data_IF_866131849806
#
_entry.id   IF_866131849806
#
_cell.length_a   1.000
_cell.length_b   1.000
_cell.length_c   1.000
_cell.angle_alpha   90.00
_cell.angle_beta   90.00
_cell.angle_gamma   90.00
#
_symmetry.space_group_name_H-M   'P 1'
#
loop_
_entity.id
_entity.type
_entity.pdbx_description
1 polymer ?
#
# COMPACT_ATOMS: atom_id res chain seq x y z
N UNK A 1 -16.97 11.81 -18.97
CA UNK A 1 -17.64 11.31 -17.82
C UNK A 1 -17.09 9.92 -16.99
N UNK A 2 -16.28 10.08 -16.05
CA UNK A 2 -15.75 9.48 -15.42
C UNK A 2 -16.46 8.23 -14.15
N UNK A 3 -16.57 7.21 -14.62
CA UNK A 3 -17.47 6.51 -13.70
C UNK A 3 -16.08 5.54 -12.77
N UNK A 4 -16.23 5.74 -11.84
CA UNK A 4 -15.43 5.26 -10.49
C UNK A 4 -15.93 4.03 -10.36
N UNK A 5 -14.93 3.46 -10.93
CA UNK A 5 -15.47 1.74 -10.35
C UNK A 5 -14.17 1.21 -9.07
N UNK A 6 -15.35 1.17 -8.06
CA UNK A 6 -14.64 0.59 -7.19
C UNK A 6 -14.36 -0.68 -7.05
N UNK A 7 -12.98 -1.46 -7.18
CA UNK A 7 -12.49 -2.81 -7.65
C UNK A 7 -13.70 -3.63 -6.75
N UNK A 8 -13.38 -3.39 -5.61
CA UNK A 8 -14.42 -4.49 -4.31
C UNK A 8 -15.97 -4.38 -4.69
N UNK A 9 -16.51 -4.01 -5.83
CA UNK A 9 -17.38 -3.69 -6.17
C UNK A 9 -18.70 -4.72 -5.60
N UNK A 10 -18.83 -5.96 -5.60
CA UNK A 10 -20.14 -7.05 -5.32
C UNK A 10 -19.22 -7.70 -3.93
N UNK A 11 -17.92 -7.71 -3.48
CA UNK A 11 -17.64 -8.25 -1.79
C UNK A 11 -17.11 -7.18 -1.04
N UNK A 12 -17.95 -6.47 -0.46
CA UNK A 12 -17.72 -5.63 0.11
C UNK A 12 -17.05 -6.12 1.60
N UNK A 13 -15.72 -6.29 1.93
CA UNK A 13 -15.27 -6.27 3.26
C UNK A 13 -14.90 -5.36 3.67
N UNK A 14 -14.86 -5.40 5.34
CA UNK A 14 -14.37 -4.24 6.13
C UNK A 14 -13.28 -4.17 5.74
N UNK A 15 -12.39 -2.70 6.17
CA UNK A 15 -10.82 -2.55 5.33
C UNK A 15 -10.44 -2.43 7.01
N UNK A 16 -10.93 -1.68 7.91
CA UNK A 16 -10.58 -1.36 8.88
C UNK A 16 -11.67 -2.07 10.28
N UNK A 17 -10.92 -2.23 11.43
CA UNK A 17 -10.87 -2.78 13.03
C UNK A 17 -10.69 -2.56 13.84
N UNK A 18 -11.60 -1.55 14.87
CA UNK A 18 -11.09 -0.85 15.63
C UNK A 18 -11.75 -1.16 17.03
N UNK A 19 -11.18 -2.08 18.07
CA UNK A 19 -12.22 -2.81 18.95
C UNK A 19 -13.45 -3.50 18.51
N UNK A 20 -14.78 -2.91 18.88
CA UNK A 20 -16.13 -3.41 17.88
C UNK A 20 -17.04 -2.70 16.95
N UNK A 21 -15.69 -1.61 16.60
CA UNK A 21 -15.75 -1.11 15.31
C UNK A 21 -15.28 -1.39 13.62
N UNK A 22 -15.98 -1.62 13.26
CA UNK A 22 -15.41 -1.89 11.84
C UNK A 22 -16.01 -1.41 10.93
N UNK A 23 -15.22 -0.99 9.30
CA UNK A 23 -16.12 -0.34 8.40
C UNK A 23 -14.76 -0.39 7.30
N UNK A 24 -15.67 0.37 5.91
CA UNK A 24 -14.74 0.39 4.97
C UNK A 24 -14.31 1.42 4.49
N UNK A 25 -13.15 2.23 4.77
CA UNK A 25 -12.64 3.37 4.84
C UNK A 25 -11.53 3.58 3.21
N UNK A 26 -11.08 2.03 2.90
CA UNK A 26 -10.02 2.43 2.20
C UNK A 26 -10.42 1.99 0.78
N UNK A 27 -10.11 2.46 -0.76
CA UNK A 27 -10.60 2.38 -1.92
C UNK A 27 -9.69 2.79 -2.65
N UNK A 28 -9.52 1.80 -3.66
CA UNK A 28 -9.11 1.79 -4.67
C UNK A 28 -9.43 1.72 -5.78
N UNK A 29 -9.83 3.08 -6.26
CA UNK A 29 -10.07 3.39 -7.56
C UNK A 29 -9.15 3.19 -8.74
N UNK A 30 -9.92 2.97 -10.06
CA UNK A 30 -9.36 2.99 -11.35
C UNK A 30 -10.40 3.51 -13.30
N UNK A 31 -9.79 3.96 -13.50
CA UNK A 31 -10.42 4.33 -14.89
C UNK A 31 -11.11 3.61 -15.70
N UNK A 32 -12.28 3.46 -15.84
CA UNK A 32 -13.36 2.44 -16.71
C UNK A 32 -12.84 2.20 -18.17
N UNK A 33 -11.42 2.91 -18.57
CA UNK A 33 -10.78 2.60 -19.77
C UNK A 33 -9.48 1.54 -19.11
N UNK A 34 -8.98 1.10 -17.86
CA UNK A 34 -7.95 0.96 -17.56
C UNK A 34 -8.47 -0.69 -16.82
N UNK A 35 -9.64 -0.58 -16.15
CA UNK A 35 -10.17 -1.26 -15.63
C UNK A 35 -10.00 -3.29 -16.49
N UNK A 36 -9.97 -3.38 -17.42
CA UNK A 36 -9.76 -4.44 -18.07
C UNK A 36 -8.29 -5.10 -18.10
N UNK A 37 -7.30 -4.01 -17.65
CA UNK A 37 -5.93 -4.48 -17.08
C UNK A 37 -5.45 -4.84 -15.53
N UNK A 38 -6.45 -4.58 -15.13
CA UNK A 38 -6.41 -5.38 -13.76
C UNK A 38 -7.10 -6.92 -13.71
N UNK A 39 -5.97 -7.76 -12.65
CA UNK A 39 -5.79 -8.68 -13.75
C UNK A 39 -6.01 -10.08 -12.38
N UNK A 40 -6.03 -8.86 -10.76
CA UNK A 40 -6.23 -9.25 -9.64
C UNK A 40 -6.77 -8.91 -8.05
N UNK A 41 -7.24 -9.06 -7.73
CA UNK A 41 -7.66 -8.15 -6.38
C UNK A 41 -7.42 -8.53 -5.08
N UNK A 42 -6.66 -8.46 -4.34
CA UNK A 42 -6.65 -9.21 -3.23
C UNK A 42 -6.83 -8.06 -1.62
N UNK A 43 -7.32 -8.81 -0.42
CA UNK A 43 -7.50 -8.07 1.16
C UNK A 43 -7.28 -8.83 1.76
N UNK A 44 -6.20 -8.48 2.63
CA UNK A 44 -5.36 -9.41 3.24
C UNK A 44 -5.66 -8.45 4.83
N UNK A 45 -5.84 -9.60 5.53
CA UNK A 45 -5.95 -9.28 7.45
C UNK A 45 -4.47 -9.62 7.60
N UNK A 46 -4.27 -8.05 8.38
CA UNK A 46 -3.01 -7.45 9.11
C UNK A 46 -3.00 -8.08 10.18
N UNK A 47 -1.76 -7.85 10.98
CA UNK A 47 -1.67 -8.16 12.43
C UNK A 47 -2.35 -6.99 13.23
N UNK A 48 -3.50 -6.93 14.47
CA UNK A 48 -3.85 -5.81 14.38
C UNK A 48 -2.47 -5.22 15.27
N UNK A 49 -1.71 -5.86 16.25
CA UNK A 49 -0.29 -5.47 17.14
C UNK A 49 0.35 -4.27 15.61
N UNK A 50 -0.14 -4.51 14.43
CA UNK A 50 0.71 -3.14 13.27
C UNK A 50 -0.03 -2.56 12.66
N UNK A 51 -1.04 -3.04 12.71
CA UNK A 51 -2.57 -1.67 11.92
C UNK A 51 -3.79 -2.67 12.28
N UNK A 52 -4.60 -1.54 12.14
CA UNK A 52 -5.92 -1.60 12.20
C UNK A 52 -6.65 -1.87 11.18
N UNK A 53 -5.90 -1.94 9.69
CA UNK A 53 -6.48 -2.00 8.59
C UNK A 53 -5.95 -3.19 7.78
N UNK A 54 -6.85 -3.25 6.78
CA UNK A 54 -6.78 -4.26 5.76
C UNK A 54 -5.82 -4.20 5.01
N UNK A 55 -5.02 -4.85 4.74
CA UNK A 55 -3.59 -4.48 3.21
C UNK A 55 -4.87 -4.78 1.87
N UNK A 56 -5.03 -3.86 1.06
CA UNK A 56 -5.76 -3.84 -0.31
C UNK A 56 -4.33 -3.87 -1.03
N UNK A 57 -4.60 -5.10 -2.36
CA UNK A 57 -3.73 -5.01 -3.36
C UNK A 57 -4.63 -4.87 -4.45
N UNK A 58 -3.54 -4.90 -5.49
CA UNK A 58 -3.89 -5.16 -6.87
C UNK A 58 -3.45 -5.34 -7.80
N UNK A 59 -3.24 -6.35 -9.10
CA UNK A 59 -2.64 -6.30 -9.78
C UNK A 59 -2.70 -5.93 -11.41
N UNK A 60 -1.86 -4.78 -11.92
CA UNK A 60 -2.07 -4.06 -13.25
C UNK A 60 -1.31 -4.32 -14.04
N UNK A 61 -1.74 -5.06 -15.73
CA UNK A 61 -0.95 -5.05 -16.41
C UNK A 61 -0.29 -3.64 -18.10
N UNK A 62 -0.06 -3.45 -17.48
CA UNK A 62 0.70 -1.97 -18.20
C UNK A 62 1.11 -2.47 -19.25
N UNK A 63 0.32 -2.02 -20.52
CA UNK A 63 0.27 -2.01 -21.99
C UNK A 63 1.36 -1.24 -22.82
N UNK A 64 1.90 -0.61 -21.76
CA UNK A 64 2.84 0.69 -22.54
C UNK A 64 4.53 0.39 -22.11
N UNK A 65 5.48 -0.53 -22.16
CA UNK A 65 6.85 -0.81 -21.97
C UNK A 65 7.54 0.05 -21.81
N UNK A 66 7.74 1.18 -22.41
CA UNK A 66 8.34 2.29 -22.94
C UNK A 66 7.85 3.59 -22.61
N UNK A 67 6.50 4.02 -22.68
CA UNK A 67 6.18 5.14 -22.69
C UNK A 67 5.85 5.07 -20.54
N UNK A 68 6.79 4.95 -20.05
CA UNK A 68 6.76 5.34 -18.49
C UNK A 68 7.07 7.02 -18.54
N UNK A 69 5.81 7.47 -18.17
CA UNK A 69 5.81 8.82 -17.99
C UNK A 69 6.83 9.32 -16.78
N UNK A 70 7.80 10.68 -16.79
CA UNK A 70 8.73 11.04 -16.21
C UNK A 70 8.31 11.03 -14.25
N UNK A 71 7.44 10.34 -13.83
CA UNK A 71 6.92 9.88 -12.74
C UNK A 71 7.25 8.58 -12.52
N UNK A 72 7.46 7.48 -12.97
CA UNK A 72 7.93 5.92 -12.20
C UNK A 72 9.53 6.05 -11.85
N UNK A 73 10.03 7.12 -11.71
CA UNK A 73 11.17 7.59 -10.69
C UNK A 73 11.67 6.74 -9.95
N UNK A 74 10.42 6.36 -8.88
CA UNK A 74 10.78 6.21 -7.19
C UNK A 74 10.72 5.00 -7.08
N UNK A 75 11.07 3.98 -8.27
CA UNK A 75 11.68 2.54 -8.10
C UNK A 75 12.53 2.48 -9.18
N UNK A 76 13.60 2.99 -9.46
CA UNK A 76 14.37 2.59 -10.20
C UNK A 76 15.14 1.35 -10.03
N UNK A 77 14.80 0.28 -11.08
CA UNK A 77 15.21 -0.75 -10.68
C UNK A 77 16.72 -1.00 -10.66
N UNK A 78 17.68 0.09 -11.77
CA UNK A 78 18.75 -0.27 -11.26
C UNK A 78 19.62 -0.01 -10.46
N UNK A 79 19.24 1.41 -9.53
CA UNK A 79 19.23 1.61 -8.00
C UNK A 79 18.95 -0.38 -7.01
N UNK A 80 18.16 -0.95 -7.30
CA UNK A 80 18.21 -2.34 -6.77
C UNK A 80 18.79 -3.00 -6.71
N UNK A 81 19.93 -3.10 -7.98
CA UNK A 81 21.12 -4.09 -8.42
C UNK A 81 22.46 -3.22 -7.81
N UNK A 82 22.20 -1.72 -7.19
CA UNK A 82 23.68 -1.89 -7.12
C UNK A 82 23.61 -1.85 -5.51
N UNK A 83 25.23 -2.65 -5.49
CA UNK A 83 25.28 -2.95 -3.87
C UNK A 83 25.85 -2.03 -3.00
N UNK A 84 26.21 -0.73 -3.30
CA UNK A 84 25.92 0.31 -2.36
C UNK A 84 24.96 1.17 -1.90
N UNK A 85 23.93 1.26 -2.58
CA UNK A 85 22.54 1.63 -2.80
C UNK A 85 21.79 0.33 -1.65
N UNK A 86 21.96 -0.94 -1.84
CA UNK A 86 21.68 -2.11 -1.62
C UNK A 86 21.83 -2.10 0.05
N UNK A 87 23.31 -1.79 0.39
CA UNK A 87 23.86 -1.71 1.56
C UNK A 87 23.15 -0.46 2.10
N UNK A 88 23.58 1.19 1.62
CA UNK A 88 23.09 2.23 2.79
C UNK A 88 21.38 2.13 2.79
N UNK A 89 20.98 1.56 1.84
CA UNK A 89 19.39 1.25 2.02
C UNK A 89 19.02 0.30 3.46
N UNK A 90 20.10 -0.68 3.55
CA UNK A 90 20.00 -1.98 4.86
C UNK A 90 20.27 -1.12 6.00
N UNK A 91 21.13 -0.35 6.05
CA UNK A 91 21.75 0.55 7.13
C UNK A 91 21.01 1.44 7.42
N UNK A 92 20.24 2.34 6.67
CA UNK A 92 18.86 3.48 6.78
C UNK A 92 17.97 2.88 7.71
N UNK A 93 17.35 1.38 7.32
CA UNK A 93 16.46 0.58 7.53
C UNK A 93 17.02 0.04 9.09
N UNK A 94 18.23 -0.25 9.33
CA UNK A 94 18.42 -1.01 10.87
C UNK A 94 18.16 0.45 11.43
N UNK A 95 18.96 1.60 10.93
CA UNK A 95 18.80 2.96 11.63
C UNK A 95 17.48 3.48 12.02
N UNK A 96 16.47 3.11 11.03
CA UNK A 96 15.27 3.67 11.52
C UNK A 96 14.37 3.09 12.27
N UNK A 97 14.59 1.34 12.27
CA UNK A 97 13.83 0.54 13.74
C UNK A 97 14.46 1.41 15.06
N UNK A 98 14.93 1.92 15.12
CA UNK A 98 15.69 2.58 16.28
C UNK A 98 14.93 3.30 17.03
N UNK A 99 14.96 4.28 15.30
CA UNK A 99 14.10 5.74 15.75
C UNK A 99 12.61 5.42 16.27
N UNK A 100 12.16 4.21 15.25
CA UNK A 100 10.68 4.09 15.14
C UNK A 100 9.80 3.25 16.75
N UNK A 101 10.76 2.84 16.88
CA UNK A 101 10.79 2.12 18.04
C UNK A 101 10.93 3.58 19.41
N UNK A 102 11.75 4.38 19.07
CA UNK A 102 11.20 6.02 20.51
C UNK A 102 9.91 6.38 19.92
N UNK A 103 9.82 6.42 18.36
CA UNK A 103 8.34 6.73 18.32
C UNK A 103 6.39 5.98 18.90
N UNK A 104 7.24 4.59 18.73
CA UNK A 104 5.59 3.59 19.45
C UNK A 104 5.46 4.24 20.47
N UNK A 105 6.88 4.81 21.47
CA UNK A 105 6.68 5.01 23.26
C UNK A 105 5.99 6.16 23.44
N UNK A 106 6.27 7.43 22.42
CA UNK A 106 5.34 8.35 22.50
C UNK A 106 3.81 8.29 21.60
N UNK A 107 3.57 7.05 21.03
CA UNK A 107 1.85 6.96 20.54
C UNK A 107 1.70 6.48 21.55
N UNK A 108 1.10 6.15 23.03
CA UNK A 108 0.10 6.03 24.16
C UNK A 108 -0.98 6.13 22.93
N UNK A 109 -2.05 5.50 23.47
CA UNK A 109 -3.49 6.37 23.31
C UNK A 109 -3.76 7.52 23.85
N UNK A 110 -4.18 8.00 23.07
CA UNK A 110 -4.98 9.12 23.67
C UNK A 110 -6.27 8.42 24.38
N UNK A 111 -5.98 8.68 26.09
CA UNK A 111 -7.03 7.98 26.57
C UNK A 111 -8.24 9.12 26.35
N UNK A 112 -9.28 8.04 25.76
CA UNK A 112 -10.41 8.44 25.83
C UNK A 112 -11.58 8.86 27.08
#
# INVERSE_FOLDING_TARGET
MTILLTFFGNDKHNTWHSGSNAGILDYIFCSSNAHHLVTSTNQQYLSPAWTDHELLGFSFRFQDANGRGPGNWKANPFLARTKAFRKALAEFLIDSEARLAKIQRFSTPQQQ
#
